data_IF_859398122262
#
_entry.id   IF_859398122262
#
_cell.length_a   1.000
_cell.length_b   1.000
_cell.length_c   1.000
_cell.angle_alpha   90.00
_cell.angle_beta   90.00
_cell.angle_gamma   90.00
#
_symmetry.space_group_name_H-M   'P 1'
#
loop_
_entity.id
_entity.type
_entity.pdbx_description
1 polymer ?
#
# COMPACT_ATOMS: atom_id res chain seq x y z
N UNK A 1 -12.60 -13.86 0.24
CA UNK A 1 -12.84 -12.05 -0.01
C UNK A 1 -11.60 -11.74 0.16
N UNK A 2 -10.68 -11.43 -0.99
CA UNK A 2 -9.54 -10.62 -1.36
C UNK A 2 -9.19 -8.93 -2.00
N UNK A 3 -10.07 -9.51 -2.92
CA UNK A 3 -10.38 -8.33 -4.23
C UNK A 3 -10.59 -6.44 -3.44
N UNK A 4 -11.65 -6.48 -2.73
CA UNK A 4 -12.17 -5.29 -2.25
C UNK A 4 -10.93 -4.80 -1.67
N UNK A 5 -10.10 -4.98 -0.91
CA UNK A 5 -9.31 -4.56 0.33
C UNK A 5 -8.20 -3.79 -1.15
N UNK A 6 -8.33 -4.40 -2.00
CA UNK A 6 -6.71 -3.94 -3.07
C UNK A 6 -7.32 -2.74 -3.70
N UNK A 7 -8.77 -2.59 -4.12
CA UNK A 7 -9.67 -1.66 -4.66
C UNK A 7 -9.25 -0.46 -3.62
N UNK A 8 -9.92 -0.68 -2.14
CA UNK A 8 -9.76 0.53 -1.76
C UNK A 8 -8.32 1.46 -1.51
N UNK A 9 -7.48 0.08 -1.06
CA UNK A 9 -5.76 0.76 -1.27
C UNK A 9 -5.94 1.39 -2.14
N UNK A 10 -5.89 1.27 -3.73
CA UNK A 10 -5.45 1.89 -4.70
C UNK A 10 -6.42 2.75 -4.77
N UNK A 11 -7.51 2.69 -4.60
CA UNK A 11 -8.15 4.29 -4.15
C UNK A 11 -7.85 5.43 -3.29
N UNK A 12 -7.25 4.74 -2.33
CA UNK A 12 -6.67 5.82 -1.23
C UNK A 12 -5.52 6.24 -2.06
N UNK A 13 -4.60 5.95 -2.25
CA UNK A 13 -3.14 5.83 -3.49
C UNK A 13 -3.84 6.59 -4.53
N UNK A 14 -4.98 7.18 -4.79
CA UNK A 14 -5.21 7.84 -6.32
C UNK A 14 -5.87 9.49 -5.61
N UNK A 15 -6.53 9.24 -4.27
CA UNK A 15 -6.97 10.06 -3.63
C UNK A 15 -5.79 11.02 -3.00
N UNK A 16 -4.44 10.39 -2.74
CA UNK A 16 -3.84 10.73 -2.32
C UNK A 16 -2.47 11.33 -3.40
N UNK A 17 -2.04 12.35 -2.73
CA UNK A 17 -0.45 13.13 -3.92
C UNK A 17 0.26 12.37 -3.89
N UNK A 18 1.24 12.53 -4.78
CA UNK A 18 2.42 11.54 -4.83
C UNK A 18 3.15 11.89 -3.77
N UNK A 19 3.70 11.10 -2.93
CA UNK A 19 4.65 11.01 -1.75
C UNK A 19 4.26 11.12 -0.81
N UNK A 20 3.46 10.76 -0.60
CA UNK A 20 2.55 10.62 0.52
C UNK A 20 2.66 9.56 1.37
N UNK A 21 3.22 9.68 3.01
CA UNK A 21 3.52 8.25 3.75
C UNK A 21 1.98 8.05 3.94
N UNK A 22 1.91 6.49 4.54
CA UNK A 22 0.86 5.79 4.62
C UNK A 22 1.27 5.19 6.22
N UNK A 23 1.39 5.61 7.04
CA UNK A 23 1.47 5.61 8.93
C UNK A 23 0.37 3.98 8.98
N UNK A 24 0.53 3.16 9.74
CA UNK A 24 -0.40 1.91 9.86
C UNK A 24 -1.54 2.59 10.74
N UNK A 25 -2.02 3.50 11.36
CA UNK A 25 -3.09 4.19 11.59
C UNK A 25 -3.69 4.05 10.67
N UNK A 26 -3.02 4.86 9.49
CA UNK A 26 -3.86 5.36 8.36
C UNK A 26 -4.22 3.85 7.87
N UNK A 27 -3.96 2.91 7.62
CA UNK A 27 -3.63 1.40 6.96
C UNK A 27 -4.97 0.76 7.71
N UNK A 28 -4.88 0.90 9.18
CA UNK A 28 -5.57 0.38 10.31
C UNK A 28 -7.20 0.97 9.73
N UNK A 29 -7.39 2.57 9.48
CA UNK A 29 -8.45 3.04 9.01
C UNK A 29 -9.30 2.68 7.86
N UNK A 30 -8.19 2.07 6.74
CA UNK A 30 -8.61 1.45 5.85
C UNK A 30 -8.64 -0.13 5.89
N UNK A 31 -8.57 -0.52 6.67
CA UNK A 31 -9.18 -2.24 7.39
C UNK A 31 -8.16 -2.89 6.80
N UNK A 32 -7.22 -2.76 6.70
CA UNK A 32 -5.44 -2.99 6.16
C UNK A 32 -4.49 -3.72 6.98
N UNK A 33 -4.37 -4.75 7.61
CA UNK A 33 -4.03 -5.07 8.67
C UNK A 33 -2.43 -5.43 8.04
N UNK A 34 -1.34 -5.39 9.40
CA UNK A 34 -0.20 -5.93 8.91
C UNK A 34 -0.06 -6.55 8.07
N UNK A 35 -0.27 -7.84 8.17
CA UNK A 35 -0.43 -8.88 6.66
C UNK A 35 -0.52 -8.33 5.61
N UNK A 36 -1.66 -7.66 5.55
CA UNK A 36 -1.87 -6.96 4.02
C UNK A 36 -0.87 -6.02 3.88
N UNK A 37 -0.54 -4.93 4.47
CA UNK A 37 0.37 -3.97 4.40
C UNK A 37 1.61 -4.83 3.84
N UNK A 38 1.86 -6.12 4.45
CA UNK A 38 3.35 -6.61 4.00
C UNK A 38 2.84 -6.86 2.84
N UNK A 39 1.93 -8.00 2.66
CA UNK A 39 1.67 -8.22 1.06
C UNK A 39 1.49 -7.07 0.00
N UNK A 40 1.29 -6.03 -0.01
CA UNK A 40 1.86 -4.86 -0.74
C UNK A 40 3.16 -4.30 -0.69
N UNK A 41 3.60 -4.47 0.48
CA UNK A 41 5.12 -4.01 0.54
C UNK A 41 6.20 -5.42 -0.62
N UNK A 42 5.54 -6.29 -0.62
CA UNK A 42 6.56 -7.42 -1.50
C UNK A 42 5.80 -7.38 -2.89
N UNK A 43 4.77 -6.59 -2.86
CA UNK A 43 4.17 -6.51 -4.69
C UNK A 43 4.98 -5.16 -4.99
N UNK A 44 5.28 -4.42 -4.11
CA UNK A 44 5.85 -2.92 -4.72
C UNK A 44 4.57 -2.30 -5.15
N UNK A 45 3.42 -2.46 -4.08
CA UNK A 45 2.63 -1.18 -3.85
C UNK A 45 2.76 -0.03 -2.91
N UNK A 46 3.64 -0.39 -1.85
CA UNK A 46 4.58 -0.11 -0.77
C UNK A 46 5.54 0.01 -0.58
N UNK A 47 6.50 0.87 0.14
CA UNK A 47 7.43 0.81 0.55
C UNK A 47 7.77 1.26 2.16
N UNK A 48 8.12 0.16 2.62
CA UNK A 48 8.77 0.13 4.32
C UNK A 48 9.47 0.84 4.55
N UNK A 49 9.47 2.38 4.92
CA UNK A 49 9.73 3.09 4.97
C UNK A 49 11.04 2.78 6.42
N UNK A 50 10.02 2.65 7.57
CA UNK A 50 9.95 2.65 9.41
C UNK A 50 8.94 1.30 9.66
N UNK A 51 9.42 1.29 10.84
CA UNK A 51 8.29 0.27 11.41
C UNK A 51 6.93 0.33 11.52
N UNK A 52 6.44 0.55 11.21
CA UNK A 52 5.40 1.37 11.16
C UNK A 52 4.72 2.11 10.02
N UNK A 53 5.72 2.48 9.52
CA UNK A 53 5.51 3.66 8.44
C UNK A 53 5.49 3.22 6.99
N UNK A 54 4.89 3.64 6.07
CA UNK A 54 4.76 3.11 4.95
C UNK A 54 4.92 4.24 3.50
N UNK A 55 5.76 4.39 2.83
CA UNK A 55 5.77 5.20 1.42
C UNK A 55 5.08 4.65 0.19
N UNK A 56 4.25 5.53 -0.48
CA UNK A 56 3.69 5.26 -1.83
C UNK A 56 5.00 5.05 -3.12
N UNK A 57 5.71 4.20 -3.14
CA UNK A 57 6.82 4.41 -4.32
C UNK A 57 6.15 4.98 -5.34
N UNK A 58 7.59 6.10 -5.87
CA UNK A 58 7.44 7.05 -7.31
C UNK A 58 7.43 6.25 -8.73
N UNK A 59 7.42 5.13 -8.30
CA UNK A 59 7.55 4.08 -9.92
C UNK A 59 6.12 3.62 -9.52
N UNK A 60 5.63 3.94 -11.08
CA UNK A 60 4.59 3.19 -11.46
C UNK A 60 3.35 1.79 -11.30
N UNK A 61 2.79 1.80 -10.79
CA UNK A 61 1.94 1.00 -9.97
C UNK A 61 2.66 -0.29 -10.27
N UNK A 62 2.87 -1.10 -9.28
CA UNK A 62 3.73 -2.72 -9.40
C UNK A 62 2.73 -3.16 -9.92
N UNK A 63 3.05 -4.09 -11.63
CA UNK A 63 2.86 -4.97 -12.33
C UNK A 63 4.23 -5.28 -13.06
N UNK A 64 5.53 -5.37 -12.32
CA UNK A 64 6.60 -6.13 -12.54
C UNK A 64 6.74 -7.67 -12.45
N UNK A 65 6.49 -8.76 -13.44
CA UNK A 65 7.27 -10.15 -13.52
C UNK A 65 6.38 -11.04 -12.45
N UNK A 66 5.42 -11.61 -12.87
CA UNK A 66 5.39 -12.85 -12.44
C UNK A 66 6.18 -13.77 -13.90
N UNK A 67 7.22 -14.14 -13.31
CA UNK A 67 8.02 -15.46 -13.56
C UNK A 67 8.14 -16.86 -13.12
#
# INVERSE_FOLDING_TARGET
>A
MRRQKSEKLRDLLNELPHGYLLDTKTLSRYDIDYRLAHKYVKHGWLEQVARGLYRRPYGSGGHAGNE
#
